data_IF_814135186688
#
_entry.id   IF_814135186688
#
_cell.length_a   1.000
_cell.length_b   1.000
_cell.length_c   1.000
_cell.angle_alpha   90.00
_cell.angle_beta   90.00
_cell.angle_gamma   90.00
#
_symmetry.space_group_name_H-M   'P 1'
#
loop_
_entity.id
_entity.type
_entity.pdbx_description
1 polymer ?
#
# COMPACT_ATOMS: atom_id res chain seq x y z
N UNK A 1 -10.02 7.19 -17.64
CA UNK A 1 -9.16 7.30 -16.38
C UNK A 1 -8.68 8.32 -16.28
N UNK A 2 -8.22 8.97 -15.11
CA UNK A 2 -7.82 10.48 -14.82
C UNK A 2 -6.15 9.73 -14.26
N UNK A 3 -5.29 10.60 -15.09
CA UNK A 3 -4.04 10.57 -14.72
C UNK A 3 -3.23 10.66 -13.73
N UNK A 4 -2.80 10.30 -12.69
CA UNK A 4 -2.16 11.04 -11.71
C UNK A 4 -0.46 11.40 -12.02
N UNK A 5 -0.17 12.70 -11.99
CA UNK A 5 1.22 13.03 -11.59
C UNK A 5 2.33 12.71 -10.58
N UNK A 6 3.15 12.28 -10.76
CA UNK A 6 3.89 11.45 -9.62
C UNK A 6 4.50 12.22 -8.69
N UNK A 7 4.62 13.89 -8.84
CA UNK A 7 5.42 14.68 -7.78
C UNK A 7 3.91 15.41 -6.91
N UNK A 8 2.96 14.76 -7.84
CA UNK A 8 1.36 15.13 -6.28
C UNK A 8 1.14 14.32 -5.23
N UNK A 9 2.05 12.73 -5.73
CA UNK A 9 2.46 11.87 -4.66
C UNK A 9 2.70 12.25 -3.63
N UNK A 10 3.87 12.72 -3.80
CA UNK A 10 5.40 13.42 -2.80
C UNK A 10 4.54 13.68 -1.38
N UNK A 11 4.67 13.06 -0.15
CA UNK A 11 4.13 13.42 1.00
C UNK A 11 2.67 13.21 1.12
N UNK A 12 2.22 12.54 0.43
CA UNK A 12 0.35 12.19 0.49
C UNK A 12 0.39 10.91 1.27
N UNK A 13 -0.75 10.72 1.59
CA UNK A 13 -1.07 9.53 2.54
C UNK A 13 -1.63 7.97 1.43
N UNK A 14 -1.20 7.29 1.18
CA UNK A 14 -1.44 6.47 0.20
C UNK A 14 -1.94 5.20 0.94
N UNK A 15 -2.77 4.64 0.85
CA UNK A 15 -2.89 3.18 1.32
C UNK A 15 -3.13 2.31 0.47
N UNK A 16 -2.54 0.89 -0.19
CA UNK A 16 -2.42 -0.10 -1.01
C UNK A 16 -2.82 -1.13 -0.63
N UNK A 17 -4.00 -1.75 -1.41
CA UNK A 17 -5.02 -2.78 -0.39
C UNK A 17 -4.76 -3.83 -1.29
N UNK A 18 -4.28 -5.08 -0.53
CA UNK A 18 -4.09 -6.42 -1.29
C UNK A 18 -2.12 -6.32 -1.60
N UNK A 19 -1.41 -6.68 -1.07
CA UNK A 19 0.21 -7.04 -1.04
C UNK A 19 0.64 -8.22 -2.39
N UNK A 20 -0.18 -8.89 -2.89
CA UNK A 20 -0.19 -9.70 -4.37
C UNK A 20 1.04 -8.95 -4.98
N UNK A 21 1.57 -9.61 -6.53
CA UNK A 21 2.58 -8.99 -7.27
C UNK A 21 2.38 -7.48 -7.92
N UNK A 22 0.37 -7.04 -8.07
CA UNK A 22 0.57 -5.53 -8.27
C UNK A 22 0.40 -4.60 -7.37
N UNK A 23 0.62 -5.02 -5.91
CA UNK A 23 0.38 -4.31 -4.43
C UNK A 23 2.06 -3.48 -4.38
N UNK A 24 2.60 -5.20 -4.29
CA UNK A 24 3.95 -4.74 -3.58
C UNK A 24 4.62 -4.28 -5.07
N UNK A 25 4.90 -4.20 -6.07
CA UNK A 25 5.01 -2.60 -7.52
C UNK A 25 4.99 -1.93 -6.82
N UNK A 26 3.15 -1.39 -7.05
CA UNK A 26 2.57 0.20 -6.46
C UNK A 26 3.12 0.53 -5.35
N UNK A 27 3.39 -0.54 -4.37
CA UNK A 27 4.00 0.18 -2.88
C UNK A 27 5.29 0.71 -2.96
N UNK A 28 6.08 -0.06 -3.78
CA UNK A 28 7.50 0.27 -4.36
C UNK A 28 7.41 1.55 -4.54
N UNK A 29 6.52 1.42 -5.30
CA UNK A 29 7.16 3.05 -6.76
C UNK A 29 6.11 4.08 -5.91
N UNK A 30 5.07 4.21 -4.90
CA UNK A 30 4.79 5.42 -3.73
C UNK A 30 6.04 5.15 -3.38
N UNK A 31 6.45 4.72 -2.44
CA UNK A 31 8.01 4.94 -1.73
C UNK A 31 8.63 5.26 -2.64
N UNK A 32 9.14 5.55 -3.40
CA UNK A 32 10.05 5.64 -4.28
C UNK A 32 9.70 7.17 -4.86
N UNK A 33 8.52 7.91 -4.93
CA UNK A 33 7.80 8.86 -4.96
C UNK A 33 7.73 9.77 -4.16
N UNK A 34 8.00 9.23 -2.96
CA UNK A 34 8.15 9.74 -1.69
C UNK A 34 6.67 9.96 -1.00
N UNK A 35 5.77 9.33 -1.25
CA UNK A 35 4.45 9.16 -0.79
C UNK A 35 4.86 8.16 0.62
N UNK A 36 3.67 8.70 1.70
CA UNK A 36 3.47 8.06 2.80
C UNK A 36 2.53 6.48 2.95
N UNK A 37 3.24 5.73 2.48
CA UNK A 37 2.48 4.45 2.20
C UNK A 37 2.14 3.91 3.43
N UNK A 38 0.82 2.91 3.46
CA UNK A 38 0.20 2.26 4.42
C UNK A 38 -0.23 0.30 3.33
N UNK A 39 0.82 0.27 3.22
CA UNK A 39 0.42 -1.58 2.84
C UNK A 39 -0.16 -2.06 3.80
N UNK A 40 -2.05 -2.58 3.29
CA UNK A 40 -2.81 -3.20 3.71
C UNK A 40 -3.31 -4.48 3.02
N UNK A 41 -3.57 -5.45 3.68
CA UNK A 41 -3.84 -6.82 3.44
C UNK A 41 -5.00 -7.45 4.42
N UNK A 42 -5.77 -8.08 3.59
CA UNK A 42 -6.86 -9.12 4.59
C UNK A 42 -6.15 -10.19 5.31
N UNK A 43 -5.00 -10.64 5.12
CA UNK A 43 -3.96 -12.06 5.22
C UNK A 43 -3.75 -11.22 6.65
N UNK A 44 -3.36 -12.14 7.14
CA UNK A 44 -2.52 -12.04 8.60
C UNK A 44 -1.41 -11.77 8.19
N UNK A 45 -0.40 -11.40 9.01
CA UNK A 45 1.30 -11.19 8.84
C UNK A 45 2.51 -12.00 8.17
N UNK A 46 1.89 -13.04 8.76
CA UNK A 46 2.36 -14.60 8.13
C UNK A 46 1.83 -14.72 6.50
N UNK A 47 0.66 -14.03 6.28
CA UNK A 47 0.16 -14.91 4.21
C UNK A 47 1.00 -13.40 3.83
N UNK A 48 1.76 -12.52 4.72
CA UNK A 48 2.16 -11.43 3.67
C UNK A 48 3.40 -11.24 3.81
N UNK A 49 4.11 -11.84 4.45
CA UNK A 49 6.18 -11.43 4.96
C UNK A 49 6.94 -11.50 3.36
N UNK A 50 6.77 -12.68 2.95
CA UNK A 50 7.37 -12.46 1.24
C UNK A 50 6.94 -11.19 0.66
N UNK A 51 5.69 -10.72 0.91
CA UNK A 51 5.54 -9.40 0.30
C UNK A 51 6.23 -8.32 1.01
N UNK A 52 6.32 -8.43 2.35
CA UNK A 52 6.52 -7.81 2.92
C UNK A 52 8.46 -7.15 2.74
N UNK A 53 8.64 -8.47 2.89
CA UNK A 53 10.00 -8.21 2.49
C UNK A 53 11.08 -7.71 1.55
N UNK A 54 10.28 -7.74 0.54
CA UNK A 54 10.95 -7.07 -0.99
C UNK A 54 10.08 -5.39 -0.62
N UNK A 55 9.97 -4.79 -0.03
CA UNK A 55 9.58 -3.21 0.12
C UNK A 55 10.69 -2.80 1.88
N UNK A 56 10.79 -1.35 1.83
CA UNK A 56 11.85 -0.91 2.85
C UNK A 56 10.49 -0.63 3.99
N UNK A 57 10.32 -1.96 4.64
CA UNK A 57 9.35 -1.98 6.23
C UNK A 57 9.59 -0.37 6.95
N UNK A 58 10.67 -0.16 6.98
CA UNK A 58 11.20 1.71 7.89
C UNK A 58 10.35 2.27 7.33
N UNK A 59 10.00 2.55 6.20
CA UNK A 59 9.14 3.82 5.40
C UNK A 59 7.78 3.35 5.02
N UNK A 60 7.32 2.44 5.85
CA UNK A 60 5.85 1.71 5.50
C UNK A 60 5.25 1.39 6.78
N UNK A 61 4.07 1.95 7.13
CA UNK A 61 3.28 1.29 7.65
C UNK A 61 2.38 0.20 7.52
N UNK A 62 2.12 -0.81 7.77
CA UNK A 62 1.76 -2.09 7.56
C UNK A 62 0.40 -2.49 8.61
N UNK A 63 -0.65 -2.88 8.05
CA UNK A 63 -2.33 -2.79 8.56
C UNK A 63 -2.32 -4.34 8.17
N UNK A 64 -2.75 -5.18 8.42
CA UNK A 64 -3.29 -6.53 8.32
C UNK A 64 -4.49 -7.36 8.88
N UNK A 65 -4.57 -8.14 8.44
CA UNK A 65 -5.87 -9.07 9.29
C UNK A 65 -7.03 -8.39 9.17
N UNK A 66 -7.27 -8.25 10.47
CA UNK A 66 -9.47 -7.87 10.63
C UNK A 66 -9.14 -6.51 10.65
N UNK A 67 -7.33 -5.84 10.89
CA UNK A 67 -7.45 -4.43 11.08
C UNK A 67 -7.18 -3.61 9.83
N UNK A 68 -7.17 -4.23 8.59
CA UNK A 68 -6.78 -3.59 7.50
C UNK A 68 -7.38 -2.48 6.88
N UNK A 69 -8.59 -2.50 7.17
CA UNK A 69 -9.42 -1.55 6.67
C UNK A 69 -9.43 -0.18 7.17
N UNK A 70 -8.60 0.22 8.63
CA UNK A 70 -8.04 1.25 9.28
C UNK A 70 -6.95 1.99 8.32
N UNK A 71 -6.76 1.33 7.03
CA UNK A 71 -5.83 2.24 5.90
C UNK A 71 -6.73 2.81 5.05
N UNK A 72 -8.23 2.51 4.85
CA UNK A 72 -9.14 2.91 4.00
C UNK A 72 -9.40 4.19 4.50
N UNK A 73 -9.62 5.04 6.11
CA UNK A 73 -9.55 6.26 6.60
C UNK A 73 -8.78 7.23 6.79
N UNK A 74 -8.21 6.48 7.00
CA UNK A 74 -6.32 7.28 7.00
C UNK A 74 -5.78 7.98 5.52
N UNK A 75 -6.37 7.24 4.67
CA UNK A 75 -5.15 7.36 3.43
C UNK A 75 -6.41 8.54 2.51
N UNK A 76 -5.45 9.76 1.58
CA UNK A 76 -6.05 10.61 1.21
C UNK A 76 -6.08 10.02 -0.60
N UNK A 77 -5.56 8.63 -0.70
CA UNK A 77 -5.44 7.90 -2.19
C UNK A 77 -5.59 6.64 -1.71
N UNK A 78 -6.43 5.44 -2.49
CA UNK A 78 -6.57 4.42 -2.22
C UNK A 78 -5.88 3.85 -3.55
N UNK A 79 -4.88 2.85 -3.51
CA UNK A 79 -4.77 1.67 -4.75
C UNK A 79 -5.17 0.78 -4.27
N UNK A 80 -6.03 0.03 -5.45
CA UNK A 80 -6.83 -1.17 -5.04
C UNK A 80 -6.01 -2.21 -6.07
N UNK A 81 -5.50 -3.46 -5.70
CA UNK A 81 -5.10 -4.19 -6.67
C UNK A 81 -6.19 -5.10 -7.05
N UNK A 82 -6.43 -5.55 -8.49
CA UNK A 82 -7.51 -5.92 -9.13
C UNK A 82 -8.11 -7.34 -8.22
N UNK A 83 -7.45 -8.19 -7.77
CA UNK A 83 -8.08 -9.03 -7.27
C UNK A 83 -8.26 -9.26 -5.16
N UNK A 84 -8.73 -7.87 -5.24
CA UNK A 84 -9.08 -6.84 -3.87
C UNK A 84 -11.51 -7.35 -4.51
N UNK A 85 -11.50 -8.01 -3.72
CA UNK A 85 -13.21 -8.26 -4.07
C UNK A 85 -14.21 -6.85 -3.87
#
# INVERSE_FOLDING_TARGET
MKRVRTEKLKGKKVAVVGLARSGVAAARLLQAVGARVTAADAKEEAGVADALSRLDTRSLVVRVGAGYEVALNEAELVVISPGVP
#
